data_IF_416595174081
#
_entry.id   IF_416595174081
#
_cell.length_a   1.000
_cell.length_b   1.000
_cell.length_c   1.000
_cell.angle_alpha   90.00
_cell.angle_beta   90.00
_cell.angle_gamma   90.00
#
_symmetry.space_group_name_H-M   'P 1'
#
loop_
_entity.id
_entity.type
_entity.pdbx_description
1 polymer ?
#
# COMPACT_ATOMS: atom_id res chain seq x y z
N UNK A 1 -4.39 -16.70 8.37
CA UNK A 1 -3.70 -16.23 6.92
C UNK A 1 -4.95 -15.27 6.62
N UNK A 2 -5.03 -13.99 7.06
CA UNK A 2 -6.14 -13.10 6.16
C UNK A 2 -4.84 -12.80 4.68
N UNK A 3 -5.56 -13.30 3.68
CA UNK A 3 -5.48 -13.08 2.24
C UNK A 3 -5.47 -11.55 2.27
N UNK A 4 -4.68 -10.65 1.79
CA UNK A 4 -5.18 -9.47 1.51
C UNK A 4 -4.89 -9.17 0.18
N UNK A 5 -6.31 -8.94 -0.44
CA UNK A 5 -6.33 -8.51 -2.22
C UNK A 5 -5.43 -7.40 -1.95
N UNK A 6 -5.09 -6.76 -3.24
CA UNK A 6 -4.53 -5.94 -3.77
C UNK A 6 -4.11 -5.72 -5.54
N UNK A 7 -4.45 -4.81 -5.32
CA UNK A 7 -4.27 -4.63 -6.99
C UNK A 7 -3.07 -3.55 -7.78
N UNK A 8 -2.08 -3.78 -8.54
CA UNK A 8 -1.54 -2.40 -9.58
C UNK A 8 -2.33 -1.34 -8.96
N UNK A 9 -1.45 -0.26 -8.62
CA UNK A 9 -2.01 1.56 -8.16
C UNK A 9 -2.84 1.56 -7.12
N UNK A 10 -3.02 0.41 -6.34
CA UNK A 10 -3.27 0.83 -5.22
C UNK A 10 -2.93 1.07 -4.01
N UNK A 11 -3.17 2.28 -3.13
CA UNK A 11 -2.23 2.64 -2.37
C UNK A 11 -2.18 1.36 -1.06
N UNK A 12 -0.93 1.12 -0.28
CA UNK A 12 -0.84 0.63 1.41
C UNK A 12 -0.45 1.51 2.33
N UNK A 13 -1.21 1.41 3.77
CA UNK A 13 -0.30 2.02 4.74
C UNK A 13 0.20 0.24 5.47
N UNK A 14 1.34 1.21 5.70
CA UNK A 14 2.22 -0.38 6.16
C UNK A 14 2.48 0.03 8.13
N UNK A 15 2.56 -0.68 8.93
CA UNK A 15 2.42 -0.26 10.22
C UNK A 15 3.63 0.12 10.53
N UNK A 16 4.88 -0.59 9.80
CA UNK A 16 6.60 -0.07 10.02
C UNK A 16 6.34 1.06 8.89
N UNK A 17 6.95 2.47 9.69
CA UNK A 17 7.27 3.18 8.77
C UNK A 17 8.27 2.84 7.53
N UNK A 18 8.47 3.85 6.77
CA UNK A 18 9.76 3.63 5.92
C UNK A 18 10.26 4.55 6.52
N UNK A 19 12.18 3.90 6.45
CA UNK A 19 13.29 5.31 7.03
C UNK A 19 13.16 6.87 6.46
N UNK A 20 12.39 7.34 5.70
CA UNK A 20 11.59 8.46 5.64
C UNK A 20 10.79 9.24 6.17
N UNK A 21 10.49 8.39 7.11
CA UNK A 21 8.30 8.55 7.71
C UNK A 21 7.91 7.81 7.30
N UNK A 22 7.17 7.93 6.36
CA UNK A 22 6.05 7.76 5.79
C UNK A 22 5.79 6.19 5.72
N UNK A 23 4.46 6.24 5.86
CA UNK A 23 3.88 4.90 6.14
C UNK A 23 3.08 4.29 4.65
N UNK A 24 3.00 5.57 3.76
CA UNK A 24 2.47 5.39 2.61
C UNK A 24 3.18 4.85 1.35
N UNK A 25 2.80 3.40 0.77
CA UNK A 25 3.14 3.62 -0.51
C UNK A 25 2.24 2.42 -1.63
N UNK A 26 2.54 3.30 -2.75
CA UNK A 26 2.00 3.02 -3.90
C UNK A 26 2.23 1.62 -4.36
N UNK A 27 1.19 0.54 -4.88
CA UNK A 27 1.76 -0.41 -5.75
C UNK A 27 2.04 -0.56 -6.96
N UNK A 28 2.99 -0.74 -7.43
CA UNK A 28 3.31 -0.63 -8.59
C UNK A 28 3.23 -2.17 -9.32
N UNK A 29 3.69 -3.73 -9.00
CA UNK A 29 3.30 -4.28 -9.75
C UNK A 29 3.20 -5.78 -8.64
N UNK A 30 2.36 -6.65 -8.99
CA UNK A 30 1.96 -7.62 -8.14
C UNK A 30 2.18 -8.56 -9.01
N UNK A 31 3.27 -9.37 -8.23
CA UNK A 31 3.21 -10.95 -8.88
C UNK A 31 3.61 -11.88 -7.83
N UNK A 32 4.77 -12.93 -7.92
CA UNK A 32 5.38 -13.42 -6.59
C UNK A 32 6.02 -12.32 -5.67
N UNK A 33 7.02 -11.46 -6.10
CA UNK A 33 7.22 -10.33 -5.42
C UNK A 33 6.74 -9.24 -5.82
N UNK A 34 5.92 -8.10 -4.79
CA UNK A 34 5.04 -6.91 -5.11
C UNK A 34 6.43 -5.88 -5.01
N UNK A 35 6.16 -4.94 -6.05
CA UNK A 35 6.97 -4.10 -6.20
C UNK A 35 5.88 -2.68 -5.83
N UNK A 36 6.18 -1.96 -4.54
CA UNK A 36 5.73 -0.89 -4.16
C UNK A 36 7.02 0.51 -4.08
N UNK A 37 6.29 1.40 -4.09
CA UNK A 37 6.65 2.87 -4.24
C UNK A 37 6.65 3.79 -3.31
N UNK A 38 7.39 4.17 -2.19
CA UNK A 38 6.80 5.12 -1.30
C UNK A 38 6.50 6.65 -1.82
N UNK A 39 5.38 6.82 -1.16
CA UNK A 39 4.49 8.27 -1.82
C UNK A 39 5.38 9.33 -1.02
N UNK A 40 6.14 9.28 -0.08
CA UNK A 40 6.97 10.38 0.85
C UNK A 40 8.12 10.80 -0.18
N UNK A 41 9.13 9.92 -0.51
CA UNK A 41 10.65 9.69 -1.02
C UNK A 41 10.52 9.33 -2.02
N UNK A 42 9.44 8.79 -2.87
CA UNK A 42 9.73 7.94 -4.21
C UNK A 42 10.76 6.93 -4.67
N UNK A 43 11.06 5.96 -3.43
CA UNK A 43 12.28 4.85 -3.34
C UNK A 43 11.02 3.78 -3.75
N UNK A 44 11.40 3.25 -4.87
CA UNK A 44 10.58 1.31 -4.88
C UNK A 44 11.68 0.39 -3.86
N UNK A 45 10.54 -0.38 -3.40
CA UNK A 45 11.25 -1.46 -2.38
C UNK A 45 10.38 -2.69 -3.37
N UNK A 46 11.04 -3.58 -3.15
CA UNK A 46 10.37 -4.86 -3.96
C UNK A 46 10.52 -5.78 -2.63
N UNK A 47 9.28 -6.82 -2.14
CA UNK A 47 9.16 -7.36 -1.39
C UNK A 47 8.46 -8.63 -1.60
N UNK A 48 8.26 -9.51 -0.83
CA UNK A 48 7.83 -11.03 -0.45
C UNK A 48 6.27 -10.46 -0.48
N UNK A 49 4.89 -11.34 -1.28
CA UNK A 49 4.04 -11.25 -0.88
C UNK A 49 3.63 -11.70 0.81
N UNK A 50 4.16 -12.40 1.15
CA UNK A 50 3.79 -12.78 2.84
C UNK A 50 4.12 -11.86 3.38
N UNK A 51 5.43 -11.39 3.73
CA UNK A 51 6.23 -10.50 4.40
C UNK A 51 5.52 -9.28 4.09
N UNK A 52 4.73 -8.77 2.96
CA UNK A 52 4.41 -7.63 2.70
C UNK A 52 2.85 -7.73 3.15
N UNK A 53 2.13 -8.48 3.52
CA UNK A 53 0.69 -8.52 3.80
C UNK A 53 0.85 -8.85 5.34
N UNK A 54 1.89 -9.25 6.39
CA UNK A 54 1.95 -9.11 7.44
C UNK A 54 2.60 -7.85 8.49
N UNK A 55 3.20 -6.55 7.23
CA UNK A 55 3.15 -5.34 7.39
C UNK A 55 2.30 -4.56 7.04
N UNK A 56 1.47 -4.42 6.16
CA UNK A 56 -0.34 -4.39 6.12
C UNK A 56 -0.61 -3.65 7.03
N UNK A 57 -1.45 -2.43 7.15
CA UNK A 57 -1.96 -2.06 8.20
C UNK A 57 -3.63 -1.86 7.90
N UNK A 58 -3.46 -1.29 6.74
CA UNK A 58 -4.32 -0.76 5.64
C UNK A 58 -4.47 -0.70 4.32
N UNK A 59 -5.99 -1.17 3.46
CA UNK A 59 -5.39 -1.15 2.45
C UNK A 59 -6.25 -0.12 1.76
N UNK A 60 -5.60 1.05 0.86
CA UNK A 60 -6.57 2.15 0.36
C UNK A 60 -6.71 1.93 -1.17
N UNK A 61 -7.88 1.71 -0.99
CA UNK A 61 -8.18 1.00 -2.57
C UNK A 61 -8.83 2.07 -3.64
N UNK A 62 -8.44 2.81 -4.67
CA UNK A 62 -9.31 3.55 -5.10
C UNK A 62 -10.56 4.09 -4.94
N UNK A 63 -11.49 2.34 -4.71
CA UNK A 63 -12.96 2.94 -4.37
C UNK A 63 -13.16 3.27 -3.25
N UNK A 64 -11.85 3.37 -2.04
CA UNK A 64 -12.35 4.04 -1.08
C UNK A 64 -11.96 5.27 -0.89
N UNK A 65 -11.34 5.62 -1.67
CA UNK A 65 -11.07 7.44 -2.10
C UNK A 65 -12.53 7.96 -2.23
N UNK A 66 -12.77 7.14 -3.38
CA UNK A 66 -14.37 8.32 -3.84
C UNK A 66 -15.13 8.38 -2.23
N UNK A 67 -15.12 7.05 -1.75
CA UNK A 67 -16.17 7.34 -0.61
C UNK A 67 -15.93 8.27 0.77
N UNK A 68 -14.51 8.83 0.73
CA UNK A 68 -14.55 10.15 1.98
C UNK A 68 -14.55 11.31 1.38
N UNK A 69 -14.83 11.67 -0.12
CA UNK A 69 -14.67 12.82 -0.33
C UNK A 69 -16.30 13.43 -0.56
N UNK A 70 -17.30 12.28 -0.70
CA UNK A 70 -18.96 12.72 -0.33
C UNK A 70 -19.73 13.46 1.31
N UNK A 71 -18.87 12.83 2.20
CA UNK A 71 -18.92 13.37 3.46
C UNK A 71 -18.80 15.03 3.99
N UNK A 72 -18.73 15.83 3.34
CA UNK A 72 -18.17 16.88 3.26
C UNK A 72 -18.60 18.25 2.28
N UNK A 73 -19.54 18.00 1.76
CA UNK A 73 -21.18 18.61 1.58
C UNK A 73 -22.02 19.00 2.30
#
# INVERSE_FOLDING_TARGET
MRIVRFSPDDMLELKKPHPCGSKLFRVVRVGSEVRIICSGCGRDLTLDRPRLEKSIKKVITKEEKEKEKEKNV
#
